data_IF_764324778824
#
_entry.id   IF_764324778824
#
_cell.length_a   1.000
_cell.length_b   1.000
_cell.length_c   1.000
_cell.angle_alpha   90.00
_cell.angle_beta   90.00
_cell.angle_gamma   90.00
#
_symmetry.space_group_name_H-M   'P 1'
#
loop_
_entity.id
_entity.type
_entity.pdbx_description
1 polymer ?
#
# COMPACT_ATOMS: atom_id res chain seq x y z
N UNK A 1 48.26 -41.87 -46.32
CA UNK A 1 46.44 -42.27 -46.04
C UNK A 1 46.03 -40.88 -45.49
N UNK A 2 44.87 -40.32 -46.61
CA UNK A 2 44.29 -39.31 -46.54
C UNK A 2 43.32 -39.48 -45.19
N UNK A 3 42.73 -38.73 -44.29
CA UNK A 3 41.83 -37.50 -44.22
C UNK A 3 42.01 -36.41 -44.08
N UNK A 4 41.45 -35.38 -45.09
CA UNK A 4 40.27 -34.69 -45.38
C UNK A 4 39.86 -33.65 -44.05
N UNK A 5 39.56 -32.24 -44.38
CA UNK A 5 39.29 -31.32 -43.99
C UNK A 5 37.95 -31.01 -43.94
N UNK A 6 37.02 -30.70 -43.18
CA UNK A 6 35.90 -30.48 -43.42
C UNK A 6 35.21 -28.72 -43.12
N UNK A 7 35.63 -27.75 -43.51
CA UNK A 7 35.13 -26.92 -43.09
C UNK A 7 33.64 -26.71 -42.88
N UNK A 8 33.02 -26.35 -42.28
CA UNK A 8 31.93 -26.58 -42.27
C UNK A 8 31.40 -24.83 -41.80
N UNK A 9 30.69 -24.12 -43.05
CA UNK A 9 30.23 -22.74 -43.14
C UNK A 9 28.76 -22.68 -42.16
N UNK A 10 28.72 -21.96 -41.08
CA UNK A 10 27.68 -21.86 -40.75
C UNK A 10 26.88 -20.58 -41.56
N UNK A 11 25.30 -21.01 -42.00
CA UNK A 11 24.77 -19.74 -42.71
C UNK A 11 24.22 -18.27 -41.90
N UNK A 12 24.49 -17.06 -42.25
CA UNK A 12 23.51 -16.22 -42.29
C UNK A 12 22.79 -16.32 -40.94
N UNK A 13 22.34 -15.77 -40.23
CA UNK A 13 21.48 -15.55 -39.21
C UNK A 13 20.62 -14.10 -39.94
N UNK A 14 19.66 -14.13 -40.85
CA UNK A 14 18.91 -13.91 -41.66
C UNK A 14 18.01 -12.80 -40.20
N UNK A 15 17.71 -12.17 -40.01
CA UNK A 15 16.87 -11.56 -39.08
C UNK A 15 16.10 -10.82 -39.86
N UNK A 16 14.62 -11.38 -39.98
CA UNK A 16 13.87 -11.27 -41.02
C UNK A 16 12.96 -10.26 -39.92
N UNK A 17 12.84 -8.99 -40.32
CA UNK A 17 11.95 -7.75 -39.33
C UNK A 17 10.64 -8.40 -39.18
N UNK A 18 9.78 -8.72 -37.99
CA UNK A 18 8.50 -9.21 -37.97
C UNK A 18 7.83 -7.90 -37.94
N UNK A 19 7.27 -8.29 -38.76
CA UNK A 19 5.88 -6.57 -39.80
C UNK A 19 5.09 -6.08 -38.18
N UNK A 20 4.94 -4.92 -38.03
CA UNK A 20 4.18 -4.10 -37.06
C UNK A 20 2.77 -5.13 -36.93
N UNK A 21 2.41 -5.49 -38.07
CA UNK A 21 0.44 -5.69 -38.03
C UNK A 21 0.70 -6.83 -37.07
N UNK A 22 1.68 -7.84 -37.39
CA UNK A 22 1.20 -9.11 -36.65
C UNK A 22 1.65 -8.37 -35.00
N UNK A 23 2.68 -7.83 -34.30
CA UNK A 23 1.79 -7.26 -33.20
C UNK A 23 0.61 -6.95 -32.77
N UNK A 24 0.45 -6.01 -33.94
CA UNK A 24 -1.26 -5.25 -33.41
C UNK A 24 -2.24 -6.37 -33.18
N UNK A 25 -2.17 -7.39 -34.91
CA UNK A 25 -2.79 -8.33 -34.71
C UNK A 25 -2.50 -9.12 -33.04
N UNK A 26 -1.65 -9.58 -32.01
CA UNK A 26 -1.81 -10.07 -31.10
C UNK A 26 -2.04 -9.46 -29.99
N UNK A 27 -2.04 -7.93 -30.15
CA UNK A 27 -2.85 -7.05 -29.03
C UNK A 27 -4.46 -7.20 -29.40
N UNK A 28 -4.82 -6.57 -30.38
CA UNK A 28 -6.43 -7.32 -30.42
C UNK A 28 -6.64 -8.45 -29.78
N UNK A 29 -5.95 -9.63 -30.48
CA UNK A 29 -6.77 -11.19 -30.34
C UNK A 29 -6.70 -11.66 -28.49
N UNK A 30 -6.09 -10.63 -27.67
CA UNK A 30 -6.46 -11.07 -26.29
C UNK A 30 -6.98 -10.34 -25.63
N UNK A 31 -7.65 -9.46 -26.39
CA UNK A 31 -9.05 -8.60 -25.71
C UNK A 31 -10.09 -8.44 -25.71
N UNK A 32 -10.82 -9.47 -25.91
CA UNK A 32 -12.18 -9.52 -26.66
C UNK A 32 -12.73 -10.79 -24.99
N UNK A 33 -13.71 -10.08 -24.22
CA UNK A 33 -14.52 -10.25 -23.14
C UNK A 33 -15.31 -11.60 -23.33
N UNK A 34 -15.04 -12.83 -22.90
CA UNK A 34 -15.68 -13.31 -22.64
C UNK A 34 -17.43 -13.36 -22.74
N UNK A 35 -18.43 -14.39 -23.15
CA UNK A 35 -19.50 -14.13 -23.06
C UNK A 35 -20.29 -14.27 -21.56
N UNK A 36 -19.77 -15.14 -20.63
CA UNK A 36 -19.85 -15.67 -19.71
C UNK A 36 -18.94 -16.17 -18.88
N UNK A 37 -18.71 -15.54 -17.81
CA UNK A 37 -17.71 -15.78 -16.86
C UNK A 37 -18.23 -16.58 -15.61
N UNK A 38 -17.96 -17.75 -15.49
CA UNK A 38 -17.98 -18.78 -14.51
C UNK A 38 -16.91 -18.88 -13.61
N UNK A 39 -16.79 -18.28 -12.71
CA UNK A 39 -15.23 -18.07 -11.95
C UNK A 39 -15.29 -16.46 -11.19
N UNK A 40 -13.27 -16.57 -10.86
CA UNK A 40 -13.16 -15.06 -10.59
C UNK A 40 -12.15 -14.73 -11.83
N UNK A 41 -12.17 -12.93 -11.69
CA UNK A 41 -11.22 -12.57 -12.85
C UNK A 41 -10.53 -11.32 -11.53
N UNK A 42 -8.84 -11.54 -11.99
CA UNK A 42 -8.56 -9.82 -11.10
C UNK A 42 -8.49 -8.84 -12.10
N UNK A 43 -8.29 -7.66 -11.51
CA UNK A 43 -9.06 -6.32 -12.47
C UNK A 43 -7.99 -5.50 -11.61
N UNK A 44 -8.12 -3.82 -11.88
CA UNK A 44 -7.71 -3.05 -10.99
C UNK A 44 -8.78 -2.01 -10.67
N UNK A 45 -8.49 -1.22 -9.77
CA UNK A 45 -9.85 0.04 -9.32
C UNK A 45 -8.94 1.04 -10.26
N UNK A 46 -9.86 1.40 -11.14
CA UNK A 46 -9.42 2.94 -11.94
C UNK A 46 -9.72 3.95 -11.28
N UNK A 47 -11.55 4.03 -10.56
CA UNK A 47 -11.32 5.01 -9.73
C UNK A 47 -12.57 4.68 -8.87
N UNK A 48 -13.06 6.17 -8.68
CA UNK A 48 -14.22 6.09 -7.86
C UNK A 48 -14.98 7.40 -8.44
N UNK A 49 -16.33 7.43 -8.84
CA UNK A 49 -17.20 7.52 -9.52
C UNK A 49 -17.86 8.76 -8.47
N UNK A 50 -18.83 10.05 -8.41
CA UNK A 50 -19.29 11.45 -8.11
C UNK A 50 -20.26 10.59 -6.83
N UNK A 51 -20.85 9.22 -6.85
CA UNK A 51 -21.67 8.34 -5.67
C UNK A 51 -20.50 7.66 -4.49
N UNK A 52 -19.22 7.55 -4.92
CA UNK A 52 -18.49 6.59 -4.46
C UNK A 52 -18.37 5.42 -4.70
N UNK A 53 -18.49 4.95 -5.89
CA UNK A 53 -18.78 3.53 -6.67
C UNK A 53 -17.66 3.40 -7.01
N UNK A 54 -16.87 2.37 -7.04
CA UNK A 54 -15.91 1.97 -8.06
C UNK A 54 -15.83 1.66 -9.60
N UNK A 55 -14.61 2.18 -10.17
CA UNK A 55 -15.00 1.34 -10.98
C UNK A 55 -13.47 0.55 -11.67
N UNK A 56 -13.47 0.02 -12.43
CA UNK A 56 -12.25 -1.10 -12.45
C UNK A 56 -12.66 -1.92 -14.11
N UNK A 57 -11.07 -2.14 -14.07
CA UNK A 57 -10.31 -2.50 -15.46
C UNK A 57 -10.20 -4.05 -14.85
N UNK A 58 -10.33 -4.51 -16.55
CA UNK A 58 -9.45 -5.91 -16.46
C UNK A 58 -8.66 -6.09 -17.72
N UNK A 59 -7.24 -5.79 -17.68
CA UNK A 59 -6.63 -5.69 -19.01
C UNK A 59 -6.29 -6.88 -19.68
N UNK A 60 -7.03 -8.15 -18.95
CA UNK A 60 -6.93 -9.40 -20.06
C UNK A 60 -7.51 -10.05 -20.74
N UNK A 61 -9.34 -8.39 -20.33
CA UNK A 61 -10.13 -8.72 -21.39
C UNK A 61 -10.34 -7.09 -22.35
N UNK A 62 -9.36 -6.56 -21.85
CA UNK A 62 -9.50 -5.38 -22.36
C UNK A 62 -10.51 -4.68 -22.25
N UNK A 63 -10.74 -4.22 -21.06
CA UNK A 63 -12.30 -3.98 -20.50
C UNK A 63 -11.56 -3.06 -19.18
N UNK A 64 -12.31 -1.96 -19.68
CA UNK A 64 -11.90 -0.59 -18.54
C UNK A 64 -13.20 0.16 -18.05
N UNK A 65 -12.92 0.98 -16.85
CA UNK A 65 -14.19 1.88 -16.36
C UNK A 65 -15.20 1.33 -16.32
N UNK A 66 -15.25 -0.11 -15.64
CA UNK A 66 -16.47 -0.94 -15.70
C UNK A 66 -16.98 -0.41 -14.10
N UNK A 67 -18.55 -0.03 -14.01
CA UNK A 67 -19.07 0.33 -12.51
C UNK A 67 -19.01 -1.02 -12.02
N UNK A 68 -18.23 -1.74 -11.08
CA UNK A 68 -18.31 -2.16 -10.00
C UNK A 68 -19.50 -2.07 -8.63
N UNK A 69 -19.79 -2.98 -8.04
CA UNK A 69 -20.63 -3.40 -6.88
C UNK A 69 -19.38 -4.08 -5.96
N UNK A 70 -19.67 -3.42 -4.98
CA UNK A 70 -18.34 -4.02 -3.72
C UNK A 70 -18.87 -4.40 -2.57
N UNK A 71 -18.42 -5.78 -2.43
CA UNK A 71 -18.67 -6.33 -0.60
C UNK A 71 -17.46 -6.19 0.18
N UNK A 72 -16.86 -5.11 -0.35
CA UNK A 72 -15.37 -4.57 0.95
C UNK A 72 -15.14 -3.27 0.70
N UNK A 73 -15.13 -2.28 1.58
CA UNK A 73 -14.84 -0.94 1.79
C UNK A 73 -13.68 -0.39 0.44
N UNK A 74 -14.28 0.03 0.07
CA UNK A 74 -13.27 0.88 -1.43
C UNK A 74 -13.05 2.47 -1.06
N UNK A 75 -11.75 3.13 -1.05
CA UNK A 75 -11.68 4.44 -0.70
C UNK A 75 -10.33 4.65 -1.66
N UNK A 76 -10.10 5.84 -1.46
CA UNK A 76 -9.10 6.67 -2.44
C UNK A 76 -7.79 6.18 -2.21
N UNK A 77 -7.25 6.03 -1.44
CA UNK A 77 -5.91 5.36 -0.79
C UNK A 77 -6.18 3.73 -1.93
N UNK A 78 -6.95 3.24 -2.34
CA UNK A 78 -6.77 1.90 -3.07
C UNK A 78 -6.74 2.03 -4.55
N UNK A 79 -6.86 2.88 -5.25
CA UNK A 79 -6.86 3.14 -6.86
C UNK A 79 -5.94 2.59 -7.35
N UNK A 80 -5.76 1.57 -8.38
CA UNK A 80 -4.69 1.62 -8.92
C UNK A 80 -3.96 -0.13 -8.61
N UNK A 81 -5.15 -0.32 -7.20
CA UNK A 81 -4.64 -2.11 -6.41
C UNK A 81 -5.73 -2.71 -7.25
N UNK A 82 -5.09 -4.30 -7.64
CA UNK A 82 -5.13 -5.62 -8.36
C UNK A 82 -6.34 -5.86 -6.90
N UNK A 83 -7.32 -6.21 -7.69
CA UNK A 83 -8.70 -6.96 -7.12
C UNK A 83 -9.40 -8.18 -7.82
N UNK A 84 -9.70 -9.10 -6.82
CA UNK A 84 -10.58 -10.02 -7.20
C UNK A 84 -11.88 -9.44 -7.86
N UNK A 85 -12.04 -10.00 -8.80
CA UNK A 85 -14.00 -9.87 -9.45
C UNK A 85 -14.84 -11.39 -9.65
N UNK A 86 -15.74 -10.76 -9.07
CA UNK A 86 -16.95 -12.07 -9.17
C UNK A 86 -17.87 -11.34 -10.32
N UNK A 87 -18.57 -11.86 -11.26
CA UNK A 87 -19.75 -11.37 -12.07
C UNK A 87 -21.24 -11.40 -11.90
N UNK A 88 -21.92 -10.53 -11.50
CA UNK A 88 -23.53 -10.83 -11.39
C UNK A 88 -24.20 -11.61 -12.52
N UNK A 89 -24.77 -12.51 -12.27
CA UNK A 89 -25.43 -13.71 -13.52
C UNK A 89 -24.26 -14.49 -14.34
N UNK A 90 -23.04 -14.15 -14.10
CA UNK A 90 -22.31 -14.49 -14.92
C UNK A 90 -21.75 -13.08 -16.37
N UNK A 91 -22.33 -11.76 -16.17
CA UNK A 91 -22.24 -10.67 -17.25
C UNK A 91 -20.54 -10.55 -16.66
N UNK A 92 -19.64 -10.77 -17.38
CA UNK A 92 -18.26 -9.80 -17.83
C UNK A 92 -18.57 -8.02 -17.32
N UNK A 93 -19.59 -7.58 -17.91
CA UNK A 93 -19.94 -6.15 -17.60
C UNK A 93 -20.18 -5.73 -16.54
N UNK A 94 -20.77 -6.49 -15.12
CA UNK A 94 -21.25 -6.28 -14.23
C UNK A 94 -20.58 -6.81 -12.97
N UNK A 95 -19.02 -6.25 -12.84
CA UNK A 95 -18.06 -7.00 -11.88
C UNK A 95 -18.62 -6.92 -10.62
N UNK A 96 -18.44 -7.57 -9.38
CA UNK A 96 -18.66 -7.54 -7.87
C UNK A 96 -16.78 -7.51 -7.54
N UNK A 97 -16.81 -6.27 -6.69
CA UNK A 97 -15.10 -6.74 -5.92
C UNK A 97 -15.52 -7.63 -4.68
N UNK A 98 -14.84 -8.55 -4.87
CA UNK A 98 -14.92 -9.80 -4.18
C UNK A 98 -13.94 -9.22 -2.66
N UNK A 99 -12.74 -9.04 -2.94
CA UNK A 99 -11.24 -8.31 -2.07
C UNK A 99 -10.09 -7.85 -2.74
N UNK A 100 -9.32 -7.83 -1.98
CA UNK A 100 -8.33 -7.04 -2.70
C UNK A 100 -7.27 -7.69 -2.81
N UNK A 101 -6.36 -8.10 -3.60
CA UNK A 101 -4.50 -8.95 -3.94
C UNK A 101 -3.92 -8.39 -3.19
N UNK A 102 -3.42 -9.19 -2.22
CA UNK A 102 -2.53 -8.72 -0.81
C UNK A 102 -1.40 -9.20 -1.59
N UNK A 103 -0.35 -8.38 -1.76
CA UNK A 103 1.15 -9.24 -2.39
C UNK A 103 1.54 -9.57 -0.64
N UNK A 104 2.59 -10.38 -1.12
CA UNK A 104 3.09 -11.03 0.31
C UNK A 104 3.96 -9.68 0.78
N UNK A 105 3.69 -9.31 2.10
CA UNK A 105 4.94 -8.48 2.25
C UNK A 105 5.97 -9.57 3.28
N UNK A 106 7.12 -9.15 2.77
CA UNK A 106 8.33 -8.82 4.02
C UNK A 106 8.25 -9.24 5.47
N UNK A 107 8.22 -9.57 5.78
CA UNK A 107 7.89 -9.31 7.70
C UNK A 107 8.25 -8.03 7.80
N UNK A 108 7.60 -7.12 8.26
CA UNK A 108 7.84 -5.53 8.69
C UNK A 108 8.24 -5.91 10.16
N UNK A 109 8.95 -5.52 10.71
CA UNK A 109 8.77 -5.18 12.67
C UNK A 109 7.57 -4.24 12.84
N UNK A 110 6.72 -5.05 13.36
CA UNK A 110 5.74 -4.35 14.25
C UNK A 110 5.93 -3.11 14.77
N UNK A 111 5.72 -2.40 14.36
CA UNK A 111 5.51 -0.61 14.89
C UNK A 111 4.74 -0.60 15.39
N UNK A 112 4.58 -0.78 16.62
CA UNK A 112 3.99 -0.19 17.84
C UNK A 112 3.14 1.03 16.87
N UNK A 113 1.77 0.91 17.16
CA UNK A 113 0.78 2.04 16.45
C UNK A 113 1.14 3.36 18.13
N UNK A 114 1.54 4.37 17.67
CA UNK A 114 1.31 5.20 18.87
C UNK A 114 -0.05 5.98 18.56
N UNK A 115 -0.85 5.48 19.18
CA UNK A 115 -2.75 6.51 19.42
C UNK A 115 -2.27 7.78 20.14
N UNK A 116 -2.54 8.78 19.18
CA UNK A 116 -2.67 10.16 19.29
C UNK A 116 -4.17 10.30 19.08
N UNK A 117 -4.94 10.75 19.91
CA UNK A 117 -6.76 11.39 20.01
C UNK A 117 -6.46 12.80 19.89
N UNK A 118 -6.91 13.40 19.02
CA UNK A 118 -7.07 14.70 19.11
C UNK A 118 -8.55 15.31 19.24
N UNK A 119 -9.02 15.65 20.28
CA UNK A 119 -10.64 15.92 20.21
C UNK A 119 -11.13 17.98 19.87
N UNK A 120 -10.20 17.81 19.39
CA UNK A 120 -9.79 19.64 18.82
C UNK A 120 -9.68 20.77 20.20
N UNK A 121 -9.71 20.22 21.44
CA UNK A 121 -9.50 21.21 22.76
C UNK A 121 -8.47 19.96 23.51
N UNK A 122 -7.63 19.06 23.26
CA UNK A 122 -6.93 18.01 24.47
C UNK A 122 -6.45 17.35 23.14
N UNK A 123 -5.53 17.12 23.31
CA UNK A 123 -4.26 15.62 22.85
C UNK A 123 -4.18 14.70 23.90
N UNK A 124 -4.32 13.57 23.55
CA UNK A 124 -3.80 12.34 24.37
C UNK A 124 -2.72 11.35 23.57
N UNK A 125 -1.90 11.36 24.41
CA UNK A 125 -0.68 10.39 23.99
C UNK A 125 -0.61 9.16 24.70
N UNK A 126 -0.85 7.91 24.46
CA UNK A 126 -0.09 7.00 25.11
C UNK A 126 0.39 5.74 24.59
N UNK A 127 0.88 4.57 25.67
CA UNK A 127 2.10 4.18 25.30
C UNK A 127 1.89 2.78 26.35
N UNK A 128 2.28 1.71 25.92
CA UNK A 128 2.41 0.75 26.99
C UNK A 128 3.76 0.83 28.17
N UNK A 129 4.19 1.05 27.33
CA UNK A 129 6.01 0.94 28.38
C UNK A 129 6.80 2.38 28.41
N UNK A 130 6.93 3.11 27.65
CA UNK A 130 7.37 4.38 27.06
C UNK A 130 6.89 5.67 26.72
N UNK A 131 6.49 6.89 26.71
CA UNK A 131 6.35 7.92 25.80
C UNK A 131 8.29 8.90 25.58
N UNK A 132 8.75 9.17 24.46
CA UNK A 132 9.55 10.30 24.69
C UNK A 132 9.65 11.18 23.31
N UNK A 133 9.54 12.12 23.63
CA UNK A 133 9.46 13.48 22.97
C UNK A 133 10.96 14.09 22.98
N UNK A 134 11.76 13.62 21.78
CA UNK A 134 12.83 13.64 21.43
C UNK A 134 13.36 15.06 20.45
N UNK A 135 14.07 16.20 21.01
CA UNK A 135 15.00 16.94 19.74
C UNK A 135 16.09 17.09 19.97
N UNK A 136 17.20 16.30 19.22
CA UNK A 136 18.61 16.27 19.33
C UNK A 136 18.40 15.53 20.38
N UNK A 137 19.61 16.29 21.34
CA UNK A 137 20.28 15.89 22.66
C UNK A 137 18.96 16.22 23.93
N UNK A 138 17.58 16.89 23.35
CA UNK A 138 16.87 17.14 24.66
C UNK A 138 15.70 16.10 24.15
N UNK A 139 14.95 15.89 25.63
CA UNK A 139 14.40 14.59 25.80
C UNK A 139 13.65 14.71 26.65
N UNK A 140 11.62 14.68 26.38
CA UNK A 140 11.12 14.33 27.74
C UNK A 140 10.62 13.08 27.82
N UNK A 141 10.71 12.24 28.66
CA UNK A 141 10.72 10.74 28.73
C UNK A 141 9.63 10.25 29.74
N UNK A 142 8.61 9.35 29.65
CA UNK A 142 7.64 9.07 30.31
C UNK A 142 7.64 7.56 30.63
N UNK A 143 7.78 6.85 31.65
CA UNK A 143 7.91 5.45 31.71
C UNK A 143 6.48 4.82 32.29
N UNK A 144 6.52 3.60 32.00
CA UNK A 144 4.96 2.84 32.71
C UNK A 144 5.44 2.82 34.03
N UNK A 145 6.66 2.56 34.90
CA UNK A 145 6.49 2.80 36.42
C UNK A 145 5.76 4.37 36.98
N UNK A 146 5.74 5.75 36.19
CA UNK A 146 5.46 6.77 36.46
C UNK A 146 6.66 7.78 36.63
N UNK A 147 7.98 7.24 36.35
CA UNK A 147 9.09 7.99 36.18
C UNK A 147 8.79 9.00 34.94
N UNK A 148 8.63 10.31 34.96
CA UNK A 148 9.26 11.28 34.25
C UNK A 148 10.57 12.01 34.49
N UNK A 149 11.46 12.21 33.27
CA UNK A 149 12.32 12.31 32.72
C UNK A 149 12.80 13.77 31.90
N UNK A 150 13.44 15.03 32.49
CA UNK A 150 13.70 15.97 31.44
C UNK A 150 14.81 16.14 31.14
N UNK A 151 15.22 15.71 29.90
CA UNK A 151 16.94 15.67 29.39
C UNK A 151 17.16 17.08 28.66
N UNK A 152 18.08 17.54 28.89
CA UNK A 152 19.01 18.78 27.60
C UNK A 152 19.74 19.62 28.74
N UNK A 153 20.64 20.46 28.12
CA UNK A 153 21.62 21.35 28.67
C UNK A 153 21.20 22.60 29.39
N UNK A 154 19.86 23.04 29.38
CA UNK A 154 19.69 23.64 29.71
C UNK A 154 17.49 23.72 30.21
N UNK A 155 17.45 23.44 30.80
CA UNK A 155 15.78 23.83 31.67
C UNK A 155 15.42 24.88 31.96
N UNK A 156 14.83 25.77 31.07
CA UNK A 156 13.75 26.62 32.01
C UNK A 156 12.54 26.55 32.36
N UNK A 157 11.96 26.35 33.58
CA UNK A 157 10.91 26.38 34.15
C UNK A 157 9.98 27.54 34.67
N UNK A 158 8.85 27.86 34.13
CA UNK A 158 8.53 29.24 34.53
C UNK A 158 6.88 29.05 34.04
N UNK A 159 6.75 29.65 35.50
CA UNK A 159 4.59 29.81 35.56
C UNK A 159 4.68 31.08 35.73
N UNK A 160 4.00 31.86 35.41
CA UNK A 160 3.34 33.51 35.60
C UNK A 160 2.42 33.52 37.26
N UNK A 161 2.31 32.23 37.65
CA UNK A 161 1.58 32.41 39.06
C UNK A 161 2.51 31.68 39.77
N UNK A 162 2.10 30.75 40.51
CA UNK A 162 2.65 29.90 41.33
C UNK A 162 2.97 28.32 40.72
N UNK A 163 4.89 28.13 40.80
CA UNK A 163 5.15 26.86 40.85
C UNK A 163 5.07 26.19 41.89
N UNK A 164 4.13 25.07 42.00
CA UNK A 164 4.21 23.69 43.96
C UNK A 164 5.00 22.57 42.57
N UNK A 165 5.94 22.40 44.01
CA UNK A 165 7.20 21.06 43.58
C UNK A 165 6.40 20.58 45.16
N UNK A 166 5.55 19.34 45.22
CA UNK A 166 5.36 18.43 46.16
C UNK A 166 6.02 17.32 45.90
N UNK A 167 6.65 16.85 46.99
CA UNK A 167 7.46 15.62 47.16
C UNK A 167 7.34 15.29 48.47
N UNK A 168 8.14 13.44 49.06
CA UNK A 168 8.60 13.05 49.93
C UNK A 168 10.03 13.79 50.84
N UNK A 169 10.13 14.02 49.58
CA UNK A 169 11.85 14.66 49.61
C UNK A 169 12.30 15.51 48.16
N UNK A 170 12.61 16.86 48.20
CA UNK A 170 13.18 17.37 47.37
C UNK A 170 14.40 17.69 47.13
N UNK A 171 15.38 17.12 46.81
CA UNK A 171 16.66 17.13 46.53
C UNK A 171 16.93 17.84 45.12
N UNK A 172 17.76 18.76 45.72
CA UNK A 172 18.15 20.47 44.91
C UNK A 172 20.10 20.13 45.37
N UNK A 173 20.63 19.80 44.03
CA UNK A 173 22.46 20.04 43.68
C UNK A 173 22.80 21.37 43.36
#
# INVERSE_FOLDING_TARGET
MKPETRTGTLPPIEQQPTPPDALLDRVVASSTPPERVEGVAVGRIDALDVDGRPTVSIDAWGLTGLPARSVVNVDAQRLGQAVALGFESADPLRPIILGFMIAPQAPVPVSVSVEARVDGQRVVLSAEQEIELRCGEAAIILTADGQIQLRGNYITSYATATQRILGGSVNLN
#
